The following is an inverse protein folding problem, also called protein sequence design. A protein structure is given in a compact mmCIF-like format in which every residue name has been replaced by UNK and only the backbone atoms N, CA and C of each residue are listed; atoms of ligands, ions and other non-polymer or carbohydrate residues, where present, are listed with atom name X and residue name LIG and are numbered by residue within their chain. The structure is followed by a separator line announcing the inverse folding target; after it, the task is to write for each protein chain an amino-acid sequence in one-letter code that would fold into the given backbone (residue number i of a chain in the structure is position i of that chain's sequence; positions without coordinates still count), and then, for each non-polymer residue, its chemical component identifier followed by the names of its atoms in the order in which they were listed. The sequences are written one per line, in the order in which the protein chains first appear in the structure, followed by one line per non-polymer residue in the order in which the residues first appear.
data_IF_912866933025
#
_entry.id   IF_912866933025
#
_cell.length_a   1.000
_cell.length_b   1.000
_cell.length_c   1.000
_cell.angle_alpha   90.00
_cell.angle_beta   90.00
_cell.angle_gamma   90.00
#
_symmetry.space_group_name_H-M   'P 1'
#
loop_
_entity.id
_entity.type
_entity.pdbx_description
1 polymer ?
#
# COMPACT_ATOMS: atom_id res chain seq x y z
N UNK A 1 -8.16 1.20 -20.62
CA UNK A 1 -6.87 0.80 -20.57
C UNK A 1 -5.95 2.49 -20.14
N UNK A 2 -5.91 3.17 -20.67
CA UNK A 2 -5.78 4.49 -20.20
C UNK A 2 -5.81 5.05 -18.61
N UNK A 3 -6.92 4.46 -18.57
CA UNK A 3 -7.15 5.25 -16.78
C UNK A 3 -6.34 3.94 -16.14
N UNK A 4 -6.44 2.57 -16.03
CA UNK A 4 -5.11 2.05 -15.37
C UNK A 4 -4.09 2.29 -15.53
N UNK A 5 -3.69 2.54 -16.61
CA UNK A 5 -1.85 2.94 -16.55
C UNK A 5 -1.97 3.98 -15.70
N UNK A 6 -2.41 4.90 -15.43
CA UNK A 6 -2.39 5.96 -14.54
C UNK A 6 -2.35 5.83 -12.95
N UNK A 7 -3.53 5.02 -13.02
CA UNK A 7 -3.62 4.72 -11.23
C UNK A 7 -2.60 3.74 -11.13
N UNK A 8 -1.92 3.04 -12.05
CA UNK A 8 -0.53 1.97 -11.25
C UNK A 8 0.65 3.26 -11.53
N UNK A 9 0.30 4.19 -11.90
CA UNK A 9 1.57 5.64 -12.29
C UNK A 9 1.79 5.47 -10.96
N UNK A 10 0.68 5.99 -9.99
CA UNK A 10 0.69 6.40 -9.36
C UNK A 10 0.93 5.56 -7.67
N UNK A 11 0.26 4.28 -7.92
CA UNK A 11 0.72 2.97 -6.74
C UNK A 11 2.30 3.34 -6.34
N UNK A 12 2.99 3.24 -7.06
CA UNK A 12 4.60 3.14 -7.19
C UNK A 12 4.98 4.05 -6.51
N UNK A 13 4.98 5.30 -6.47
CA UNK A 13 5.81 6.26 -5.70
C UNK A 13 4.48 6.20 -4.40
N UNK A 14 3.58 5.96 -4.17
CA UNK A 14 2.70 6.16 -3.04
C UNK A 14 2.73 4.73 -2.44
N UNK A 15 4.05 3.78 -2.70
CA UNK A 15 3.88 2.52 -1.57
C UNK A 15 4.73 3.03 -0.82
N UNK A 16 6.14 3.89 -1.00
CA UNK A 16 6.96 3.81 0.16
C UNK A 16 6.64 4.80 1.09
N UNK A 17 5.78 5.55 0.38
CA UNK A 17 5.68 7.11 0.91
C UNK A 17 4.36 6.80 1.96
N UNK A 18 3.21 6.09 1.34
CA UNK A 18 2.46 5.48 2.20
C UNK A 18 3.14 4.57 4.02
N UNK A 19 4.18 4.05 3.31
CA UNK A 19 4.77 2.80 4.09
C UNK A 19 5.28 3.52 5.09
N UNK A 20 6.04 5.11 4.71
CA UNK A 20 6.55 5.93 5.90
C UNK A 20 5.50 6.84 6.84
N UNK A 21 4.56 7.30 5.80
CA UNK A 21 3.54 7.18 6.75
C UNK A 21 2.53 6.53 8.07
N UNK A 22 2.53 5.74 7.57
CA UNK A 22 2.16 4.46 8.31
C UNK A 22 3.50 3.94 9.60
N UNK A 23 4.49 4.61 9.60
CA UNK A 23 5.71 4.28 10.34
C UNK A 23 4.33 4.07 11.86
N UNK A 24 4.27 4.96 12.39
CA UNK A 24 3.40 4.40 13.70
C UNK A 24 2.71 3.20 14.03
N UNK A 25 1.77 2.93 12.53
CA UNK A 25 0.76 1.26 12.65
C UNK A 25 1.97 0.41 12.92
N UNK A 26 3.53 0.40 11.75
CA UNK A 26 3.88 -0.45 11.96
C UNK A 26 4.63 -0.78 13.22
N UNK A 27 5.01 0.13 14.30
CA UNK A 27 5.89 0.11 15.17
C UNK A 27 4.56 -0.31 16.34
N UNK A 28 3.32 0.42 16.19
CA UNK A 28 2.34 -0.35 16.98
C UNK A 28 2.28 -1.92 16.23
N UNK A 29 2.30 -2.55 15.41
CA UNK A 29 1.96 -4.20 14.85
C UNK A 29 2.75 -4.75 15.30
N UNK A 30 4.19 -4.05 15.47
CA UNK A 30 5.86 -5.17 16.12
C UNK A 30 5.21 -5.19 17.56
N UNK A 31 4.97 -3.76 18.31
CA UNK A 31 4.79 -3.97 19.76
C UNK A 31 4.11 -5.06 19.95
N UNK A 32 2.81 -5.28 19.47
CA UNK A 32 1.50 -6.29 19.17
C UNK A 32 1.75 -7.45 19.47
N UNK A 33 2.54 -7.87 17.88
CA UNK A 33 3.00 -9.29 17.15
C UNK A 33 4.26 -10.00 17.88
N UNK A 34 4.86 -8.81 18.04
CA UNK A 34 6.79 -9.18 18.40
C UNK A 34 7.17 -9.39 17.09
N UNK A 35 6.18 -9.14 15.51
CA UNK A 35 6.83 -9.05 14.18
C UNK A 35 7.57 -7.80 13.65
N UNK A 36 8.80 -7.85 13.58
CA UNK A 36 9.86 -7.02 13.01
C UNK A 36 9.47 -6.30 11.80
N UNK A 37 9.04 -4.88 12.19
CA UNK A 37 8.41 -4.18 11.30
C UNK A 37 8.82 -2.46 11.24
N UNK A 38 9.68 -2.55 11.93
CA UNK A 38 10.84 -1.19 12.21
C UNK A 38 12.41 -1.88 12.92
N UNK A 39 12.87 -1.91 11.55
CA UNK A 39 14.21 -2.39 11.67
C UNK A 39 14.96 -1.08 12.19
N UNK A 40 16.33 -1.08 12.31
CA UNK A 40 17.02 -0.02 12.19
C UNK A 40 16.69 1.23 11.22
N UNK A 41 17.04 0.79 9.77
CA UNK A 41 16.75 1.67 8.79
C UNK A 41 15.67 1.90 8.62
N UNK A 42 14.80 1.94 9.17
CA UNK A 42 13.03 2.32 9.22
C UNK A 42 12.19 0.71 8.63
N UNK A 43 11.03 0.99 7.97
CA UNK A 43 10.08 0.14 8.07
C UNK A 43 11.11 -1.23 7.23
N UNK A 44 10.59 -2.34 7.91
CA UNK A 44 10.74 -3.89 6.89
C UNK A 44 10.54 -4.08 5.79
N UNK A 45 11.02 -5.24 4.78
CA UNK A 45 10.68 -4.79 3.17
C UNK A 45 8.86 -5.70 4.00
N UNK A 46 8.97 -5.92 4.46
CA UNK A 46 7.36 -6.64 4.10
C UNK A 46 5.97 -5.62 4.07
N UNK A 47 6.95 -4.49 5.04
CA UNK A 47 5.99 -3.70 5.16
C UNK A 47 5.46 -2.30 3.97
N UNK A 48 6.45 -2.62 3.58
CA UNK A 48 6.61 -1.92 1.79
C UNK A 48 5.52 -3.00 1.28
N UNK A 49 6.23 -4.42 0.93
CA UNK A 49 4.92 -5.43 0.42
C UNK A 49 3.87 -5.04 0.70
N UNK A 50 3.52 -5.21 1.78
CA UNK A 50 2.15 -5.01 2.54
C UNK A 50 1.63 -3.41 1.76
N UNK A 51 2.20 -2.91 1.82
CA UNK A 51 1.52 -1.55 1.64
C UNK A 51 1.14 -1.17 -0.37
N UNK A 52 1.89 -2.10 -0.51
CA UNK A 52 1.70 -2.00 -2.33
C UNK A 52 0.68 -3.38 -2.39
N UNK A 53 0.85 -3.60 -1.67
CA UNK A 53 -0.40 -5.20 -1.84
C UNK A 53 -1.92 -4.79 -1.67
N UNK A 54 -2.14 -3.66 -0.57
CA UNK A 54 -3.18 -2.75 -0.33
C UNK A 54 -3.47 -1.97 -1.34
N UNK A 55 -2.54 -1.17 -1.57
CA UNK A 55 -2.59 0.12 -2.39
C UNK A 55 -3.14 -0.50 -3.94
N UNK A 56 -2.75 -1.93 -4.70
CA UNK A 56 -2.87 -2.31 -5.50
C UNK A 56 -4.65 -3.08 -5.47
N UNK A 57 -4.48 -3.80 -4.60
CA UNK A 57 -6.24 -4.11 -4.28
C UNK A 57 -7.16 -2.54 -4.49
N UNK A 58 -7.06 -1.61 -3.58
CA UNK A 58 -7.65 -0.78 -3.76
C UNK A 58 -7.89 0.27 -5.07
N UNK A 59 -6.77 0.05 -5.81
CA UNK A 59 -6.72 0.15 -7.50
C UNK A 59 -7.48 -0.26 -8.00
N UNK A 60 -7.50 -1.91 -7.85
CA UNK A 60 -8.43 -2.81 -9.05
C UNK A 60 -9.71 -2.98 -8.12
N UNK A 61 -10.20 -2.75 -7.23
CA UNK A 61 -11.85 -2.63 -6.31
C UNK A 61 -12.27 -1.00 -6.97
N UNK A 62 -11.38 -0.12 -6.97
CA UNK A 62 -11.96 1.04 -7.52
C UNK A 62 -11.85 1.15 -9.34
N UNK A 63 -11.11 0.10 -9.95
CA UNK A 63 -11.77 0.08 -11.35
C UNK A 63 -12.68 -0.79 -11.36
N UNK A 64 -13.05 -1.83 -10.98
CA UNK A 64 -14.19 -2.51 -10.85
C UNK A 64 -15.52 -2.18 -10.51
N UNK A 65 -15.65 -0.70 -9.76
CA UNK A 65 -16.59 -0.18 -9.36
C UNK A 65 -16.93 0.83 -10.07
N UNK A 66 -15.78 1.59 -10.75
CA UNK A 66 -15.88 2.17 -11.93
C UNK A 66 -16.33 1.82 -13.42
N UNK A 67 -15.91 0.56 -13.66
CA UNK A 67 -17.06 -0.26 -14.54
C UNK A 67 -18.14 -0.88 -14.86
N UNK A 68 -19.01 -1.01 -13.33
CA UNK A 68 -20.38 -1.31 -12.72
C UNK A 68 -21.21 0.01 -12.83
N UNK A 69 -20.83 1.18 -12.77
CA UNK A 69 -21.22 2.30 -12.81
C UNK A 69 -21.67 2.71 -14.33
N UNK A 70 -20.69 2.47 -15.21
CA UNK A 70 -21.18 3.12 -16.50
C UNK A 70 -21.91 1.78 -17.58
N UNK A 71 -21.63 0.60 -16.72
CA UNK A 71 -22.94 0.03 -18.23
C UNK A 71 -24.43 -0.12 -17.14
#
# INVERSE_FOLDING_TARGET
MLRLLITLAWVVPAGPVLTLVLYPFWSWWEACTGWESVGHSGPADWCYLATWAVLLAVAWLVTLTARRRAG
#
